data_IF_115498270177
#
_entry.id   IF_115498270177
#
_cell.length_a   1.000
_cell.length_b   1.000
_cell.length_c   1.000
_cell.angle_alpha   90.00
_cell.angle_beta   90.00
_cell.angle_gamma   90.00
#
_symmetry.space_group_name_H-M   'P 1'
#
loop_
_entity.id
_entity.type
_entity.pdbx_description
1 polymer ?
#
# COMPACT_ATOMS: atom_id res chain seq x y z
N UNK A 1 -4.90 -61.62 24.88
CA UNK A 1 -4.53 -61.44 23.20
C UNK A 1 -4.69 -59.68 22.92
N UNK A 2 -3.73 -59.36 22.33
CA UNK A 2 -3.61 -58.29 21.70
C UNK A 2 -3.92 -57.77 20.10
N UNK A 3 -4.97 -57.20 19.77
CA UNK A 3 -4.80 -56.49 18.63
C UNK A 3 -5.32 -55.19 18.51
N UNK A 4 -4.46 -54.52 18.14
CA UNK A 4 -4.30 -52.92 17.49
C UNK A 4 -5.32 -52.80 16.48
N UNK A 5 -5.82 -52.24 16.15
CA UNK A 5 -7.01 -51.80 14.91
C UNK A 5 -6.47 -50.12 14.91
N UNK A 6 -5.66 -49.86 14.44
CA UNK A 6 -5.84 -48.16 14.00
C UNK A 6 -6.87 -47.54 12.94
N UNK A 7 -7.92 -46.70 13.43
CA UNK A 7 -8.51 -45.91 12.42
C UNK A 7 -9.02 -44.48 13.45
N UNK A 8 -8.50 -43.74 13.88
CA UNK A 8 -8.98 -42.20 14.02
C UNK A 8 -9.59 -41.05 13.20
N UNK A 9 -10.68 -41.19 12.77
CA UNK A 9 -11.49 -40.08 12.48
C UNK A 9 -11.45 -39.16 13.42
N UNK A 10 -10.50 -37.87 12.80
CA UNK A 10 -10.34 -36.83 13.40
C UNK A 10 -11.66 -35.93 12.75
N UNK A 11 -12.25 -36.01 13.43
CA UNK A 11 -13.76 -34.98 12.93
C UNK A 11 -13.83 -33.73 13.73
N UNK A 12 -13.29 -32.79 13.09
CA UNK A 12 -13.04 -31.90 13.41
C UNK A 12 -13.89 -30.81 12.92
N UNK A 13 -14.50 -30.47 14.81
CA UNK A 13 -15.83 -28.81 14.46
C UNK A 13 -15.44 -28.15 14.26
N UNK A 14 -15.37 -27.28 13.03
CA UNK A 14 -15.07 -25.99 12.73
C UNK A 14 -16.66 -25.74 13.30
N UNK A 15 -16.46 -24.88 14.48
CA UNK A 15 -17.24 -23.74 14.91
C UNK A 15 -17.04 -22.83 14.55
N UNK A 16 -17.93 -21.74 14.02
CA UNK A 16 -18.15 -20.24 14.21
C UNK A 16 -17.18 -19.56 13.81
N UNK A 17 -17.43 -19.01 12.79
CA UNK A 17 -16.93 -17.32 12.39
C UNK A 17 -17.95 -16.94 11.61
N UNK A 18 -18.81 -16.20 12.62
CA UNK A 18 -19.64 -14.48 12.43
C UNK A 18 -18.10 -13.92 13.04
N UNK A 19 -17.55 -13.39 11.93
CA UNK A 19 -16.62 -12.04 11.41
C UNK A 19 -17.69 -11.11 11.03
N UNK A 20 -18.54 -10.46 11.33
CA UNK A 20 -18.92 -9.02 11.54
C UNK A 20 -17.39 -8.68 12.85
N UNK A 21 -16.17 -8.38 11.64
CA UNK A 21 -15.26 -7.38 12.31
C UNK A 21 -15.01 -6.63 10.97
N UNK A 22 -15.49 -5.39 11.27
CA UNK A 22 -15.13 -4.17 11.35
C UNK A 22 -13.98 -3.79 10.90
N UNK A 23 -14.04 -2.94 9.79
CA UNK A 23 -13.26 -1.93 9.21
C UNK A 23 -11.31 -2.39 9.25
N UNK A 24 -10.96 -3.48 9.37
CA UNK A 24 -9.33 -3.55 9.14
C UNK A 24 -8.67 -2.26 8.20
N UNK A 25 -8.16 -1.57 8.21
CA UNK A 25 -7.40 -1.53 7.11
C UNK A 25 -6.47 -2.18 6.95
N UNK A 26 -6.92 -3.31 6.29
CA UNK A 26 -5.92 -4.27 5.60
C UNK A 26 -5.40 -3.89 4.62
N UNK A 27 -5.90 -2.35 4.13
CA UNK A 27 -5.03 -1.14 3.24
C UNK A 27 -4.07 -0.85 4.27
N UNK A 28 -3.35 -1.62 5.38
CA UNK A 28 -2.08 -0.84 5.98
C UNK A 28 -1.19 -0.77 4.32
N UNK A 29 -1.32 0.55 4.03
CA UNK A 29 -0.71 1.17 2.98
C UNK A 29 0.79 0.47 2.52
N UNK A 30 1.13 -0.79 2.55
CA UNK A 30 2.83 -1.15 2.07
C UNK A 30 3.14 -1.20 0.45
N UNK A 31 4.12 -0.76 0.67
CA UNK A 31 4.49 -0.61 -0.77
C UNK A 31 4.79 0.90 -1.13
N UNK A 32 3.17 1.37 -1.74
CA UNK A 32 3.55 2.75 -2.36
C UNK A 32 2.70 4.07 -1.77
N UNK A 33 1.64 3.30 -0.94
CA UNK A 33 0.85 4.56 -0.65
C UNK A 33 1.74 5.13 1.12
N UNK A 34 2.22 4.68 1.25
CA UNK A 34 3.53 4.80 2.60
C UNK A 34 4.66 5.75 2.29
N UNK A 35 4.95 4.67 1.56
CA UNK A 35 6.67 5.07 1.03
C UNK A 35 6.84 6.63 -0.26
N UNK A 36 5.96 6.56 -0.86
CA UNK A 36 6.11 7.28 -1.86
C UNK A 36 5.72 8.73 -1.63
N UNK A 37 4.44 9.06 -0.45
CA UNK A 37 4.45 10.55 -0.18
C UNK A 37 4.98 11.31 0.39
N UNK A 38 5.97 10.61 1.38
CA UNK A 38 7.08 10.67 2.44
C UNK A 38 8.04 11.34 1.46
N UNK A 39 8.87 10.21 0.67
CA UNK A 39 9.89 10.65 -0.25
C UNK A 39 9.60 11.90 -1.29
N UNK A 40 7.86 11.93 -1.62
CA UNK A 40 7.98 13.32 -2.76
C UNK A 40 8.46 14.74 -1.79
N UNK A 41 7.61 14.07 -0.39
CA UNK A 41 8.00 15.45 0.22
C UNK A 41 9.43 16.17 0.78
N UNK A 42 10.21 14.78 0.84
CA UNK A 42 11.46 15.40 1.22
C UNK A 42 12.52 16.00 0.07
N UNK A 43 11.85 15.19 -1.32
CA UNK A 43 12.68 16.04 -2.73
C UNK A 43 12.16 17.04 -3.13
N UNK A 44 10.58 17.51 -2.57
CA UNK A 44 10.07 18.53 -2.94
C UNK A 44 10.68 20.09 -2.30
N UNK A 45 10.99 19.58 -0.86
CA UNK A 45 11.71 20.65 0.71
C UNK A 45 12.92 20.56 -0.16
N UNK A 46 13.94 19.98 -1.25
CA UNK A 46 15.25 20.54 -1.48
C UNK A 46 14.96 20.93 -2.74
N UNK A 47 13.89 20.51 -3.37
CA UNK A 47 13.65 20.75 -5.01
C UNK A 47 13.05 22.64 -5.19
N UNK A 48 13.18 23.02 -6.90
CA UNK A 48 12.09 24.40 -6.67
C UNK A 48 10.94 24.00 -6.42
N UNK A 49 10.59 25.33 -6.17
CA UNK A 49 9.18 25.27 -5.33
C UNK A 49 8.07 25.10 -5.88
N UNK A 50 8.29 25.66 -7.02
CA UNK A 50 7.03 25.73 -7.71
C UNK A 50 6.50 24.12 -8.66
N UNK A 51 7.67 23.29 -8.82
CA UNK A 51 7.87 21.91 -8.83
C UNK A 51 7.03 21.22 -7.53
N UNK A 52 7.63 21.57 -6.68
CA UNK A 52 7.19 21.43 -4.97
C UNK A 52 5.39 21.37 -5.08
N UNK A 53 5.37 22.70 -5.22
CA UNK A 53 3.92 23.14 -4.82
C UNK A 53 3.14 21.77 -6.01
N UNK A 54 3.08 21.37 -7.37
CA UNK A 54 2.65 20.93 -8.04
C UNK A 54 2.30 19.11 -8.21
N UNK A 55 3.69 18.83 -7.14
CA UNK A 55 4.17 17.57 -6.84
C UNK A 55 2.89 17.09 -5.80
N UNK A 56 3.05 18.38 -4.64
CA UNK A 56 2.42 18.04 -3.28
C UNK A 56 1.09 18.09 -3.61
N UNK A 57 0.18 18.66 -4.55
CA UNK A 57 -0.93 18.45 -4.72
C UNK A 57 -1.57 17.38 -5.60
N UNK A 58 -0.40 16.74 -6.22
CA UNK A 58 -0.53 15.55 -7.25
C UNK A 58 -0.56 13.63 -5.83
N UNK A 59 0.58 14.63 -4.61
CA UNK A 59 0.45 13.43 -3.38
C UNK A 59 -0.52 13.60 -2.99
N UNK A 60 -1.22 14.61 -2.75
CA UNK A 60 -2.29 14.71 -1.62
C UNK A 60 -3.57 14.20 -2.62
N UNK A 61 -3.72 13.90 -4.10
CA UNK A 61 -4.74 13.38 -4.39
C UNK A 61 -4.49 12.02 -4.63
N UNK A 62 -3.09 11.24 -4.69
CA UNK A 62 -2.64 9.82 -4.34
C UNK A 62 -2.98 9.56 -3.15
N UNK A 63 -3.12 10.10 -1.95
CA UNK A 63 -3.17 9.72 -0.44
C UNK A 63 -4.78 9.69 -0.67
N UNK A 64 -5.18 10.15 -1.49
CA UNK A 64 -7.03 9.92 -1.58
C UNK A 64 -7.38 8.97 -2.30
N UNK A 65 -6.66 8.51 -2.91
CA UNK A 65 -6.73 6.85 -3.43
C UNK A 65 -6.08 5.81 -3.25
N UNK A 66 -5.17 6.46 -2.14
CA UNK A 66 -4.65 4.81 -1.65
C UNK A 66 -6.20 5.10 -0.09
N UNK A 67 -6.50 5.88 0.43
CA UNK A 67 -7.30 6.06 1.49
C UNK A 67 -8.66 4.80 1.02
N UNK A 68 -9.02 5.27 -0.46
CA UNK A 68 -10.07 4.34 -0.99
C UNK A 68 -9.73 3.45 -1.63
N UNK A 69 -8.53 2.62 -1.40
CA UNK A 69 -8.48 1.45 -1.76
C UNK A 69 -7.73 1.08 -3.48
N UNK A 70 -7.54 2.02 -4.11
CA UNK A 70 -7.31 2.64 -5.30
C UNK A 70 -5.59 2.85 -5.39
N UNK A 71 -4.43 1.61 -4.93
CA UNK A 71 -3.19 2.18 -4.74
C UNK A 71 -2.53 1.83 -6.57
N UNK A 72 -3.60 1.47 -7.51
CA UNK A 72 -2.92 2.03 -8.54
C UNK A 72 -3.07 3.14 -9.86
N UNK A 73 -4.01 3.38 -8.45
CA UNK A 73 -4.35 4.71 -9.45
C UNK A 73 -3.61 6.05 -8.86
N UNK A 74 -3.21 5.68 -6.86
CA UNK A 74 -2.52 6.31 -6.46
C UNK A 74 -0.56 6.19 -7.04
N UNK A 75 -0.54 4.74 -7.43
CA UNK A 75 0.83 5.26 -8.11
C UNK A 75 1.01 6.08 -9.34
N UNK A 76 0.17 6.09 -9.97
CA UNK A 76 0.50 6.69 -11.23
C UNK A 76 0.57 8.28 -10.84
N UNK A 77 -0.66 8.67 -9.97
CA UNK A 77 -0.51 10.22 -9.87
C UNK A 77 1.04 10.33 -8.59
N UNK A 78 1.65 9.26 -8.39
CA UNK A 78 2.75 9.78 -7.30
C UNK A 78 3.67 9.51 -8.46
N UNK A 79 3.85 8.91 -9.52
CA UNK A 79 5.06 8.47 -10.88
C UNK A 79 5.19 9.95 -11.65
N UNK A 80 3.77 10.81 -11.70
CA UNK A 80 3.54 12.15 -12.19
C UNK A 80 4.05 13.36 -11.42
N UNK A 81 4.39 12.83 -10.04
CA UNK A 81 4.85 14.16 -9.08
C UNK A 81 6.22 13.86 -9.13
N UNK A 82 6.39 12.97 -9.16
CA UNK A 82 8.39 12.26 -9.70
C UNK A 82 8.92 13.45 -10.53
N UNK A 83 8.02 12.84 -11.81
CA UNK A 83 8.13 13.53 -13.14
C UNK A 83 8.42 15.07 -12.86
N UNK A 84 7.18 15.47 -11.89
CA UNK A 84 7.42 16.88 -11.58
C UNK A 84 8.17 17.47 -10.87
N UNK A 85 8.52 16.89 -10.34
CA UNK A 85 10.24 17.01 -9.46
C UNK A 85 11.59 17.38 -9.93
N UNK A 86 11.47 16.16 -11.60
CA UNK A 86 12.42 16.21 -11.87
C UNK A 86 13.36 15.31 -11.69
N UNK A 87 12.72 13.99 -10.99
CA UNK A 87 13.00 12.65 -10.25
C UNK A 87 13.19 11.66 -11.34
N UNK A 88 14.40 11.27 -11.24
CA UNK A 88 14.91 10.20 -12.30
C UNK A 88 13.86 8.94 -12.45
N UNK A 89 13.60 8.53 -13.12
CA UNK A 89 12.19 7.41 -13.45
C UNK A 89 12.55 5.80 -12.91
N UNK A 90 14.36 5.79 -12.60
CA UNK A 90 15.16 4.94 -12.18
C UNK A 90 14.73 4.64 -10.50
N UNK A 91 14.57 6.36 -10.53
CA UNK A 91 14.85 6.12 -8.20
C UNK A 91 13.91 5.91 -8.25
N UNK A 92 12.46 6.09 -9.03
CA UNK A 92 11.13 6.11 -7.99
C UNK A 92 10.19 5.05 -8.20
N UNK A 93 10.52 4.21 -9.78
CA UNK A 93 10.70 2.47 -9.54
C UNK A 93 10.90 1.66 -8.85
N UNK A 94 11.71 2.13 -8.12
CA UNK A 94 12.43 1.06 -7.04
C UNK A 94 11.14 1.20 -5.92
N UNK A 95 10.64 2.35 -5.62
CA UNK A 95 9.53 3.05 -4.98
C UNK A 95 8.45 2.69 -4.92
N UNK A 96 7.95 1.97 -6.19
CA UNK A 96 7.26 1.44 -6.67
C UNK A 96 7.13 0.23 -7.25
N UNK A 97 8.00 -0.45 -7.48
CA UNK A 97 8.15 -1.98 -7.16
C UNK A 97 7.43 -2.80 -5.38
#
# INVERSE_FOLDING_TARGET
>A
MNRVLVTLPLAIVASAFFVSASVTPAHAATGVCAAMPADIRTVADKGDAEAAKKALKLVRTGELLCDAGNERAAKKKFESAYKTLGVAEEEYAQLAK
#
